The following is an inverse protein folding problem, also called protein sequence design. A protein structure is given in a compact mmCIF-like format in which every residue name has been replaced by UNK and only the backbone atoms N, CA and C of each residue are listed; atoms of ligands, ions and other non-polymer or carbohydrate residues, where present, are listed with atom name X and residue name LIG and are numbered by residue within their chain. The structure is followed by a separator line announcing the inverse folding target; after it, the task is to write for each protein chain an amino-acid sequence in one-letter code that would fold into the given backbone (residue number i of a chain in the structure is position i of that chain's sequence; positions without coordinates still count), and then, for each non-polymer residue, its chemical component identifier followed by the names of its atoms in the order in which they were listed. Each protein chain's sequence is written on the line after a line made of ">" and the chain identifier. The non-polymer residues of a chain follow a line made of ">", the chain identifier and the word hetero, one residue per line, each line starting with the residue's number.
data_IF_820133250007
#
_entry.id   IF_820133250007
#
_cell.length_a   1.000
_cell.length_b   1.000
_cell.length_c   1.000
_cell.angle_alpha   90.00
_cell.angle_beta   90.00
_cell.angle_gamma   90.00
#
_symmetry.space_group_name_H-M   'P 1'
#
loop_
_entity.id
_entity.type
_entity.pdbx_description
1 polymer ?
#
# COMPACT_ATOMS: atom_id res chain seq x y z
N UNK A 1 -12.71 8.16 -12.08
CA UNK A 1 -12.28 7.05 -11.87
C UNK A 1 -11.36 7.44 -10.58
N UNK A 2 -11.02 6.35 -9.61
CA UNK A 2 -10.05 6.24 -8.83
C UNK A 2 -8.48 5.81 -9.17
N UNK A 3 -7.59 6.60 -9.37
CA UNK A 3 -5.82 5.78 -9.63
C UNK A 3 -5.40 4.89 -8.69
N UNK A 4 -5.03 3.78 -9.55
CA UNK A 4 -4.89 3.17 -8.49
C UNK A 4 -3.14 2.47 -7.90
N UNK A 5 -2.81 2.73 -7.00
CA UNK A 5 -1.49 2.30 -6.49
C UNK A 5 -1.64 0.96 -5.67
N UNK A 6 -0.67 0.47 -6.10
CA UNK A 6 -0.20 -1.02 -5.46
C UNK A 6 1.39 -1.08 -5.03
N UNK A 7 1.60 -1.42 -3.57
CA UNK A 7 2.55 -2.22 -3.17
C UNK A 7 2.35 -3.87 -2.94
N UNK A 8 3.62 -4.63 -3.57
CA UNK A 8 3.15 -5.88 -3.26
C UNK A 8 4.26 -6.34 -2.57
N UNK A 9 4.87 -7.05 -1.49
CA UNK A 9 5.80 -7.63 -0.54
C UNK A 9 5.49 -7.48 0.38
N UNK A 10 6.48 -8.11 1.65
CA UNK A 10 6.21 -7.84 3.46
C UNK A 10 5.99 -6.73 3.80
N UNK A 11 5.57 -6.69 4.60
CA UNK A 11 5.35 -5.41 5.52
C UNK A 11 6.27 -5.39 6.91
N UNK A 12 7.28 -4.86 6.33
CA UNK A 12 8.61 -4.63 7.61
C UNK A 12 9.02 -3.18 6.97
N UNK A 13 9.65 -2.96 8.28
CA UNK A 13 10.29 -1.32 8.21
C UNK A 13 11.43 -1.36 6.88
N UNK A 14 11.86 -2.40 6.56
CA UNK A 14 13.06 -2.19 6.19
C UNK A 14 12.67 -2.22 4.45
N UNK A 15 11.64 -2.28 4.35
CA UNK A 15 11.00 -1.76 3.13
C UNK A 15 10.26 -0.03 3.15
N UNK A 16 10.46 0.66 4.20
CA UNK A 16 10.86 1.79 4.05
C UNK A 16 8.64 2.31 3.47
N UNK A 17 7.96 1.50 4.05
CA UNK A 17 6.36 1.81 4.43
C UNK A 17 5.76 2.91 5.01
N UNK A 18 6.65 3.20 5.73
CA UNK A 18 6.64 4.69 6.44
C UNK A 18 6.62 5.98 5.35
N UNK A 19 7.56 5.96 4.84
CA UNK A 19 7.62 7.23 4.15
C UNK A 19 6.92 6.91 2.71
N UNK A 20 6.49 5.77 2.51
CA UNK A 20 5.64 5.25 0.98
C UNK A 20 3.75 6.45 1.99
N UNK A 21 3.49 5.85 3.18
CA UNK A 21 2.52 6.32 3.96
C UNK A 21 2.68 7.86 3.78
N UNK A 22 3.44 8.79 4.29
CA UNK A 22 3.66 10.12 4.56
C UNK A 22 3.78 10.75 3.23
N UNK A 23 4.15 10.08 1.75
CA UNK A 23 4.33 10.51 0.64
C UNK A 23 2.33 10.38 0.15
N UNK A 24 1.48 9.90 0.59
CA UNK A 24 0.42 9.36 0.05
C UNK A 24 -0.32 10.17 0.88
N UNK A 25 0.08 10.88 2.29
CA UNK A 25 -0.91 11.73 3.14
C UNK A 25 -0.34 13.40 2.29
N UNK A 26 0.87 13.50 1.80
CA UNK A 26 1.55 14.61 0.83
C UNK A 26 0.56 14.81 -0.15
N UNK A 27 -0.17 14.00 -1.20
CA UNK A 27 -0.73 13.86 -2.43
C UNK A 27 -2.49 13.40 -1.95
N UNK A 28 -2.93 13.45 -1.10
CA UNK A 28 -3.81 13.24 -0.06
C UNK A 28 -5.36 13.85 -1.31
N UNK A 29 -5.22 15.06 -1.85
CA UNK A 29 -5.88 16.05 -2.47
C UNK A 29 -5.94 15.19 -3.78
N UNK A 30 -5.62 14.05 -4.15
CA UNK A 30 -5.56 13.47 -5.41
C UNK A 30 -6.44 12.53 -5.40
N UNK A 31 -7.29 12.25 -6.11
CA UNK A 31 -7.98 10.75 -6.28
C UNK A 31 -7.37 9.60 -6.43
N UNK A 32 -7.38 8.82 -5.37
CA UNK A 32 -6.59 7.42 -5.37
C UNK A 32 -6.55 6.60 -4.49
N UNK A 33 -6.36 4.88 -4.89
CA UNK A 33 -6.54 4.11 -3.79
C UNK A 33 -5.45 3.17 -3.99
N UNK A 34 -4.79 2.88 -2.64
CA UNK A 34 -3.67 2.61 -2.22
C UNK A 34 -3.81 0.47 -1.93
N UNK A 35 -3.72 -0.31 -2.46
CA UNK A 35 -3.46 -1.55 -2.29
C UNK A 35 -2.31 -1.76 -1.62
N UNK A 36 -2.35 -2.45 -0.23
CA UNK A 36 -0.63 -3.01 0.54
C UNK A 36 -0.89 -4.58 0.13
N UNK A 37 -0.83 -5.24 -0.71
CA UNK A 37 -0.50 -6.79 -0.82
C UNK A 37 0.52 -7.51 0.04
N UNK A 38 0.73 -8.44 1.01
CA UNK A 38 1.03 -9.09 1.68
C UNK A 38 1.31 -8.58 3.07
N UNK A 39 2.38 -9.76 3.58
CA UNK A 39 2.08 -9.79 5.35
C UNK A 39 3.31 -9.39 5.89
N UNK A 40 3.53 -8.49 7.11
CA UNK A 40 4.65 -8.45 8.10
C UNK A 40 4.43 -7.99 9.44
N UNK A 41 5.64 -7.88 9.76
CA UNK A 41 5.32 -8.14 11.59
C UNK A 41 5.04 -6.03 11.80
N UNK A 42 5.19 -5.34 11.02
CA UNK A 42 4.60 -3.77 10.68
C UNK A 42 3.75 -3.30 10.38
N UNK A 43 2.36 -4.62 10.29
CA UNK A 43 1.30 -4.07 9.41
C UNK A 43 0.42 -3.52 10.22
N UNK A 44 0.41 -3.69 11.47
CA UNK A 44 -0.37 -3.09 12.74
C UNK A 44 -0.19 -1.82 12.65
N UNK A 45 1.02 -1.58 13.23
CA UNK A 45 1.80 0.06 13.28
C UNK A 45 1.44 0.79 11.78
N UNK A 46 1.54 -0.04 10.98
CA UNK A 46 0.99 0.91 9.39
C UNK A 46 -0.10 1.19 9.25
N UNK A 47 -1.54 0.22 9.52
CA UNK A 47 -2.33 0.79 9.49
C UNK A 47 -2.55 1.90 10.38
N UNK A 48 -2.24 1.73 11.78
CA UNK A 48 -2.21 2.78 13.00
C UNK A 48 -1.85 4.26 12.36
N UNK A 49 -0.82 4.21 11.30
CA UNK A 49 0.17 5.15 10.98
C UNK A 49 -1.32 5.67 9.64
N UNK A 50 -1.46 5.02 8.62
CA UNK A 50 -2.32 5.28 8.05
C UNK A 50 -3.97 5.90 8.40
N UNK A 51 -4.18 5.55 9.71
CA UNK A 51 -5.51 6.44 10.26
C UNK A 51 -4.65 7.10 10.70
N UNK A 52 -3.67 8.05 11.43
CA UNK A 52 -2.88 8.95 11.83
C UNK A 52 -3.20 10.16 10.56
N UNK A 53 -2.59 9.33 9.64
CA UNK A 53 -2.19 10.69 8.42
C UNK A 53 -4.17 10.49 7.83
N UNK A 54 -4.99 10.46 8.08
CA UNK A 54 -5.97 10.73 7.66
C UNK A 54 -6.46 9.92 6.13
N UNK A 55 -6.05 8.52 5.75
CA UNK A 55 -5.30 7.22 4.98
C UNK A 55 -6.39 6.28 4.94
N UNK A 56 -7.32 6.24 5.98
CA UNK A 56 -7.85 5.13 6.52
C UNK A 56 -9.07 4.56 5.33
N UNK A 57 -9.84 5.20 4.26
CA UNK A 57 -10.98 5.20 3.64
C UNK A 57 -9.91 4.72 2.10
N UNK A 58 -8.89 5.44 1.71
CA UNK A 58 -7.86 5.63 0.41
C UNK A 58 -6.88 4.15 1.08
N UNK A 59 -6.52 3.23 1.94
CA UNK A 59 -5.46 2.78 1.85
C UNK A 59 -6.15 1.22 2.20
N UNK A 60 -5.68 0.16 1.78
CA UNK A 60 -6.62 -0.99 2.32
C UNK A 60 -5.45 -2.52 2.09
N UNK A 61 -4.68 -3.03 3.05
CA UNK A 61 -3.78 -4.21 3.51
C UNK A 61 -5.16 -5.29 3.10
N UNK A 62 -4.52 -5.77 2.26
CA UNK A 62 -5.24 -7.19 1.45
C UNK A 62 -5.36 -8.24 2.42
N UNK A 63 -3.60 -8.65 2.92
CA UNK A 63 -2.92 -9.33 3.50
C UNK A 63 -2.39 -10.43 2.19
N UNK A 64 -1.39 -11.82 2.65
CA UNK A 64 -0.99 -12.44 1.68
C UNK A 64 -1.80 -13.39 0.70
N UNK A 65 -1.93 -13.57 -0.25
CA UNK A 65 -2.45 -13.39 -1.42
C UNK A 65 -1.90 -14.84 -1.78
N UNK A 66 -2.40 -16.40 -1.44
CA UNK A 66 -1.65 -16.98 -2.44
C UNK A 66 -2.24 -17.98 -3.40
N UNK A 67 -3.29 -17.18 -4.02
CA UNK A 67 -3.94 -17.69 -5.20
C UNK A 67 -3.10 -16.23 -6.34
N UNK A 68 -2.31 -16.90 -7.32
CA UNK A 68 -1.78 -16.61 -8.52
C UNK A 68 -2.70 -15.61 -9.13
N UNK A 69 -3.87 -16.29 -9.69
CA UNK A 69 -4.94 -15.25 -10.32
C UNK A 69 -5.72 -13.78 -9.41
N UNK A 70 -5.53 -14.38 -8.33
CA UNK A 70 -5.96 -12.73 -7.22
C UNK A 70 -4.91 -11.77 -7.43
N UNK A 71 -3.55 -12.62 -7.28
CA UNK A 71 -2.20 -11.39 -7.24
C UNK A 71 -2.39 -10.90 -8.25
N UNK A 72 -2.52 -11.47 -9.85
CA UNK A 72 -2.68 -10.78 -11.25
C UNK A 72 -3.63 -10.08 -11.32
N UNK A 73 -4.75 -10.00 -11.07
CA UNK A 73 -5.89 -8.82 -10.90
C UNK A 73 -5.67 -7.54 -10.15
N UNK A 74 -4.62 -7.69 -9.07
CA UNK A 74 -4.33 -6.72 -8.58
C UNK A 74 -3.29 -6.23 -9.30
N UNK A 75 -2.42 -6.39 -9.73
CA UNK A 75 -1.04 -6.02 -10.87
C UNK A 75 -1.72 -5.52 -11.94
N UNK A 76 -2.94 -6.19 -12.51
CA UNK A 76 -3.68 -6.06 -13.93
C UNK A 76 -4.37 -4.70 -14.06
N UNK A 77 -4.76 -4.47 -12.46
CA UNK A 77 -6.03 -3.27 -12.56
C UNK A 77 -5.31 -2.23 -11.53
N UNK A 78 -3.74 -2.06 -11.36
CA UNK A 78 -3.01 -1.02 -10.75
C UNK A 78 -2.52 -0.44 -11.60
N UNK A 79 -2.62 1.55 -11.86
CA UNK A 79 -1.92 2.20 -12.70
C UNK A 79 -0.62 2.58 -12.45
N UNK A 80 -0.31 2.26 -10.56
CA UNK A 80 1.20 2.70 -10.67
C UNK A 80 1.33 1.50 -9.72
N UNK A 81 2.56 0.74 -9.77
CA UNK A 81 3.19 -0.05 -8.93
C UNK A 81 4.67 0.90 -8.15
N UNK A 82 4.54 0.60 -6.72
CA UNK A 82 5.03 1.64 -6.01
C UNK A 82 6.23 0.29 -4.97
N UNK A 83 7.66 0.89 -5.03
CA UNK A 83 8.34 -0.11 -4.50
C UNK A 83 9.50 1.41 -4.16
N UNK A 84 9.26 1.08 -2.26
CA UNK A 84 10.06 2.36 -1.81
C UNK A 84 11.70 2.08 -0.78
N UNK A 85 12.19 0.68 -1.30
CA UNK A 85 13.84 0.33 -1.17
C UNK A 85 14.94 1.65 -1.25
N UNK A 86 15.41 1.88 0.10
CA UNK A 86 16.46 2.54 -0.11
C UNK A 86 17.36 1.46 -0.70
N UNK A 87 18.36 1.47 -1.45
CA UNK A 87 19.71 1.17 -2.15
C UNK A 87 20.75 1.51 -0.85
#
# INVERSE_FOLDING_TARGET
>A
EKFVLLFVGQHIWEKNLSFLLEALASVRHLSFQMYFVGTGYAERELRRMADKLLLSERVRFIGALTDRNELERYYASADLFLFTFFI
#
